data_IF_125108811709
#
_entry.id   IF_125108811709
#
_cell.length_a   1.000
_cell.length_b   1.000
_cell.length_c   1.000
_cell.angle_alpha   90.00
_cell.angle_beta   90.00
_cell.angle_gamma   90.00
#
_symmetry.space_group_name_H-M   'P 1'
#
loop_
_entity.id
_entity.type
_entity.pdbx_description
1 polymer ?
#
# COMPACT_ATOMS: atom_id res chain seq x y z
N UNK A 1 -0.87 -4.25 13.49
CA UNK A 1 0.34 -3.82 13.36
C UNK A 1 0.63 -2.29 14.10
N UNK A 2 1.38 -1.31 14.11
CA UNK A 2 1.89 -0.15 14.65
C UNK A 2 1.65 0.65 13.79
N UNK A 3 1.84 2.40 13.86
CA UNK A 3 2.57 3.26 13.67
C UNK A 3 3.86 3.42 14.15
N UNK A 4 4.52 4.15 12.49
CA UNK A 4 5.71 3.82 12.48
C UNK A 4 6.09 5.68 13.63
N UNK A 5 6.54 5.52 14.56
CA UNK A 5 6.55 7.28 15.16
C UNK A 5 7.72 8.19 14.30
N UNK A 6 7.53 9.10 14.17
CA UNK A 6 8.16 10.56 13.29
C UNK A 6 7.76 10.30 11.73
N UNK A 7 7.69 9.26 10.98
CA UNK A 7 7.44 8.79 9.81
C UNK A 7 6.44 8.79 9.42
N UNK A 8 5.56 8.73 10.18
CA UNK A 8 3.95 9.11 9.80
C UNK A 8 3.12 7.66 9.10
N UNK A 9 4.02 6.72 9.41
CA UNK A 9 3.36 5.53 8.44
C UNK A 9 2.85 4.62 9.40
N UNK A 10 1.74 3.23 8.10
CA UNK A 10 1.60 2.17 9.37
C UNK A 10 2.51 1.28 9.01
N UNK A 11 3.51 0.80 10.53
CA UNK A 11 3.60 -0.84 10.40
C UNK A 11 2.60 -1.79 10.15
N UNK A 12 1.80 -2.59 9.22
CA UNK A 12 1.22 -3.84 9.18
C UNK A 12 1.77 -5.03 10.34
N UNK A 13 0.70 -5.42 11.04
CA UNK A 13 0.97 -6.62 11.60
C UNK A 13 1.55 -8.01 10.16
N UNK A 14 2.48 -8.96 10.95
CA UNK A 14 3.10 -9.88 10.69
C UNK A 14 2.21 -10.87 10.61
N UNK A 15 1.32 -11.06 11.83
CA UNK A 15 0.69 -11.70 12.23
C UNK A 15 -1.00 -11.78 11.75
N UNK A 16 -1.26 -11.03 10.47
CA UNK A 16 -2.56 -10.88 9.96
C UNK A 16 -2.69 -10.91 8.76
N UNK A 17 -3.31 -12.17 7.83
CA UNK A 17 -2.79 -12.18 6.39
C UNK A 17 -3.88 -10.86 5.51
N UNK A 18 -4.90 -10.47 6.39
CA UNK A 18 -5.30 -9.10 6.21
C UNK A 18 -4.23 -7.67 6.18
N UNK A 19 -2.85 -7.93 6.67
CA UNK A 19 -2.10 -7.03 6.67
C UNK A 19 -1.20 -7.56 6.36
N UNK A 20 0.20 -7.59 6.61
CA UNK A 20 1.22 -8.00 6.15
C UNK A 20 2.04 -9.36 6.74
N UNK A 21 1.26 -10.26 6.75
CA UNK A 21 1.73 -11.81 7.01
C UNK A 21 1.98 -12.36 5.68
N UNK A 22 2.83 -13.26 5.52
CA UNK A 22 3.46 -13.92 4.42
C UNK A 22 2.93 -15.10 4.69
N UNK A 23 2.18 -15.61 5.80
CA UNK A 23 2.06 -16.44 5.57
C UNK A 23 1.53 -17.50 4.27
N UNK A 24 1.87 -18.59 4.22
CA UNK A 24 0.74 -19.25 2.38
C UNK A 24 1.64 -18.64 1.42
N UNK A 25 2.31 -17.82 1.49
CA UNK A 25 3.30 -17.57 0.28
C UNK A 25 4.03 -18.32 -0.47
N UNK A 26 4.43 -18.42 -1.73
CA UNK A 26 5.66 -18.88 -1.95
C UNK A 26 6.55 -18.07 -1.26
N UNK A 27 8.28 -19.10 -0.82
CA UNK A 27 9.21 -18.64 -0.17
C UNK A 27 10.03 -17.70 -0.94
N UNK A 28 9.56 -17.67 -2.44
CA UNK A 28 10.51 -17.31 -3.34
C UNK A 28 10.36 -16.12 -3.46
N UNK A 29 9.17 -15.82 -3.76
CA UNK A 29 8.34 -14.94 -3.57
C UNK A 29 8.52 -13.81 -2.58
N UNK A 30 8.73 -14.20 -0.78
CA UNK A 30 8.96 -13.58 0.18
C UNK A 30 10.43 -13.26 -0.25
N UNK A 31 11.21 -13.93 -0.27
CA UNK A 31 12.95 -13.50 -1.02
C UNK A 31 12.84 -12.72 -1.51
N UNK A 32 12.19 -12.57 -2.78
CA UNK A 32 12.26 -11.41 -4.08
C UNK A 32 11.79 -10.41 -3.67
N UNK A 33 10.66 -9.96 -2.00
CA UNK A 33 10.15 -9.01 -1.74
C UNK A 33 11.34 -8.48 -1.19
N UNK A 34 12.21 -9.19 -0.20
CA UNK A 34 13.51 -8.31 0.79
C UNK A 34 14.21 -8.10 -0.39
N UNK A 35 14.70 -9.02 -1.10
CA UNK A 35 15.88 -8.65 -2.18
C UNK A 35 15.88 -7.08 -2.86
N UNK A 36 14.55 -7.53 -3.60
CA UNK A 36 14.14 -6.27 -5.30
C UNK A 36 13.42 -5.27 -4.82
N UNK A 37 12.84 -5.75 -3.41
CA UNK A 37 11.30 -5.01 -3.17
C UNK A 37 10.29 -4.90 -3.82
N UNK A 38 10.48 -5.73 -4.83
CA UNK A 38 9.33 -6.43 -5.74
C UNK A 38 8.95 -7.90 -5.75
N UNK A 39 8.07 -8.61 -5.75
CA UNK A 39 7.51 -9.64 -6.32
C UNK A 39 5.89 -9.89 -6.71
N UNK A 40 5.90 -11.00 -7.36
CA UNK A 40 4.29 -11.39 -7.71
C UNK A 40 2.75 -10.97 -6.62
N UNK A 41 3.46 -10.74 -5.51
CA UNK A 41 2.63 -10.84 -4.16
C UNK A 41 2.20 -9.64 -3.97
N UNK A 42 4.03 -8.39 -4.08
CA UNK A 42 3.75 -7.02 -3.87
C UNK A 42 4.67 -6.55 -3.87
N UNK A 43 4.40 -5.12 -3.84
CA UNK A 43 5.76 -4.32 -3.60
C UNK A 43 6.24 -3.25 -2.45
N UNK A 44 7.13 -3.13 -2.34
CA UNK A 44 7.42 -2.16 -0.49
C UNK A 44 7.50 -0.58 -1.65
N UNK A 45 7.26 0.01 -0.85
CA UNK A 45 6.87 1.42 -0.80
C UNK A 45 7.30 2.50 0.52
N UNK A 46 7.27 3.45 0.67
CA UNK A 46 8.32 4.30 1.95
C UNK A 46 8.85 3.66 2.76
N UNK A 47 8.49 3.44 4.09
CA UNK A 47 9.57 3.17 4.98
C UNK A 47 10.64 1.51 4.64
N UNK A 48 9.36 0.61 3.91
CA UNK A 48 10.04 -0.30 3.49
C UNK A 48 10.45 -1.12 2.65
N UNK A 49 10.70 0.39 1.08
CA UNK A 49 11.18 0.75 0.48
C UNK A 49 12.51 0.73 0.38
N UNK A 50 12.94 1.98 1.59
CA UNK A 50 14.09 2.30 2.14
C UNK A 50 14.97 1.24 2.80
N UNK A 51 14.17 0.51 3.63
CA UNK A 51 14.73 -0.67 4.53
C UNK A 51 15.20 -1.80 3.34
N UNK A 52 14.39 -1.95 2.32
CA UNK A 52 15.24 -2.78 1.14
C UNK A 52 16.30 -2.43 0.80
N UNK A 53 16.48 -1.33 0.17
CA UNK A 53 17.28 -0.29 -0.15
C UNK A 53 18.44 -0.32 0.14
N UNK A 54 18.67 -0.05 1.54
CA UNK A 54 19.34 0.58 2.85
C UNK A 54 19.96 -1.34 3.49
N UNK A 55 18.97 -1.98 2.93
CA UNK A 55 19.56 -3.54 4.13
C UNK A 55 19.27 -4.26 3.88
N UNK A 56 17.89 -5.00 3.26
CA UNK A 56 18.03 -6.16 3.05
C UNK A 56 18.20 -6.39 1.74
N UNK A 57 18.48 -5.93 0.90
CA UNK A 57 19.19 -6.29 -0.69
C UNK A 57 20.30 -6.46 -0.48
N UNK A 58 20.99 -6.28 0.46
CA UNK A 58 22.80 -6.69 0.84
C UNK A 58 22.82 -7.84 1.32
N UNK A 59 21.97 -8.78 1.89
CA UNK A 59 22.07 -9.96 2.76
C UNK A 59 22.07 -11.30 1.96
N UNK A 60 22.61 -12.03 2.38
CA UNK A 60 22.78 -13.29 1.21
C UNK A 60 21.87 -13.85 0.97
N UNK A 61 21.80 -14.65 0.57
CA UNK A 61 20.64 -15.72 -0.27
C UNK A 61 20.37 -16.46 0.61
N UNK A 62 21.35 -17.25 1.50
CA UNK A 62 20.59 -17.97 3.21
C UNK A 62 20.38 -17.25 4.10
N UNK A 63 20.66 -16.21 4.40
CA UNK A 63 20.11 -15.24 5.15
C UNK A 63 18.37 -14.80 4.83
N UNK A 64 18.25 -14.00 3.57
CA UNK A 64 17.09 -14.04 2.91
C UNK A 64 15.96 -15.23 3.24
N UNK A 65 16.67 -16.49 2.70
CA UNK A 65 15.64 -17.61 2.87
C UNK A 65 15.58 -17.69 4.12
N UNK A 66 16.74 -17.72 5.23
CA UNK A 66 16.11 -18.06 6.45
C UNK A 66 15.14 -16.79 7.15
N UNK A 67 15.15 -15.78 7.04
CA UNK A 67 14.00 -14.84 7.22
C UNK A 67 12.71 -15.43 6.65
N UNK A 68 12.80 -15.43 5.20
CA UNK A 68 11.35 -15.96 4.87
C UNK A 68 11.01 -17.34 5.30
N UNK A 69 11.56 -18.37 5.69
CA UNK A 69 10.93 -19.10 6.31
C UNK A 69 10.28 -18.92 7.93
N UNK A 70 11.16 -17.84 8.42
CA UNK A 70 10.86 -17.13 9.85
C UNK A 70 9.30 -16.54 9.89
N UNK A 71 9.63 -15.83 8.54
CA UNK A 71 8.21 -15.21 8.38
C UNK A 71 6.82 -15.70 7.59
N UNK A 72 7.26 -16.83 6.97
CA UNK A 72 6.15 -17.78 6.24
C UNK A 72 5.68 -18.55 8.00
N UNK A 73 6.19 -18.83 9.09
CA UNK A 73 5.96 -19.35 10.15
C UNK A 73 5.41 -19.11 11.34
N UNK A 74 5.58 -17.30 11.17
CA UNK A 74 4.37 -16.93 12.22
C UNK A 74 3.19 -17.04 12.41
N UNK A 75 3.04 -17.84 13.65
CA UNK A 75 1.51 -17.99 13.95
C UNK A 75 0.34 -16.27 13.58
N UNK A 76 -0.55 -16.82 12.64
CA UNK A 76 -1.69 -16.11 12.04
C UNK A 76 -3.07 -15.89 12.98
N UNK A 77 -3.14 -14.57 13.22
CA UNK A 77 -4.52 -14.27 14.11
C UNK A 77 -5.34 -14.10 12.87
N UNK A 78 -6.78 -14.69 12.98
CA UNK A 78 -7.63 -14.13 12.57
C UNK A 78 -8.38 -13.11 12.95
N UNK A 79 -8.22 -12.38 12.50
CA UNK A 79 -8.77 -10.80 13.07
C UNK A 79 -10.30 -11.08 12.09
N UNK A 80 -11.39 -10.70 12.02
CA UNK A 80 -12.67 -10.26 11.47
C UNK A 80 -12.32 -8.88 11.67
N UNK A 81 -12.89 -8.20 10.22
CA UNK A 81 -13.02 -6.67 10.42
C UNK A 81 -14.23 -6.46 10.83
N UNK A 82 -14.28 -5.34 11.03
CA UNK A 82 -15.68 -4.51 11.39
C UNK A 82 -16.69 -4.78 10.05
N UNK A 83 -17.72 -4.58 9.24
CA UNK A 83 -18.24 -3.92 8.55
C UNK A 83 -18.04 -2.97 8.47
N UNK A 84 -17.46 -2.46 7.38
CA UNK A 84 -17.09 -0.98 7.07
C UNK A 84 -18.32 -0.03 6.98
N UNK A 85 -18.42 1.40 7.35
CA UNK A 85 -19.68 2.24 6.87
C UNK A 85 -20.16 2.51 5.20
N UNK A 86 -21.18 2.69 5.11
CA UNK A 86 -21.71 2.95 3.68
C UNK A 86 -20.85 3.97 3.27
N UNK A 87 -20.00 4.15 2.18
CA UNK A 87 -19.78 5.47 1.48
C UNK A 87 -21.05 6.21 0.81
N UNK A 88 -20.87 7.35 1.22
CA UNK A 88 -21.68 8.28 0.39
C UNK A 88 -21.72 7.75 -0.99
N UNK A 89 -22.85 8.11 -1.86
CA UNK A 89 -22.87 7.87 -3.36
C UNK A 89 -22.61 9.17 -4.20
N UNK A 90 -22.27 10.35 -3.75
CA UNK A 90 -21.88 11.63 -3.87
C UNK A 90 -20.52 11.39 -4.13
N UNK A 91 -19.80 10.76 -2.83
CA UNK A 91 -18.16 10.74 -2.81
C UNK A 91 -17.76 9.73 -3.65
N UNK A 92 -18.38 8.59 -3.81
CA UNK A 92 -18.29 7.87 -4.94
C UNK A 92 -18.23 8.01 -6.16
N UNK A 93 -19.06 8.58 -6.47
CA UNK A 93 -19.06 9.20 -7.63
C UNK A 93 -17.98 10.37 -7.75
N UNK A 94 -17.84 10.98 -6.93
CA UNK A 94 -16.37 12.26 -6.98
C UNK A 94 -15.35 11.47 -7.14
N UNK A 95 -15.75 10.05 -6.60
CA UNK A 95 -13.87 9.73 -6.29
C UNK A 95 -13.34 8.80 -7.90
N UNK A 96 -14.58 8.31 -8.37
CA UNK A 96 -15.08 7.67 -9.51
C UNK A 96 -13.96 8.78 -10.75
N UNK A 97 -14.82 9.85 -10.81
CA UNK A 97 -14.14 10.52 -11.41
C UNK A 97 -12.64 11.00 -11.70
N UNK A 98 -12.23 11.00 -10.56
CA UNK A 98 -10.99 11.75 -10.06
C UNK A 98 -9.87 10.34 -10.41
N UNK A 99 -10.67 9.21 -10.54
CA UNK A 99 -9.74 8.08 -10.53
C UNK A 99 -9.54 8.00 -12.16
N UNK A 100 -11.01 7.92 -13.04
CA UNK A 100 -10.69 8.22 -14.31
C UNK A 100 -9.81 8.96 -14.81
N UNK A 101 -9.43 10.13 -14.50
CA UNK A 101 -8.84 11.43 -14.79
C UNK A 101 -7.20 11.15 -14.51
N UNK A 102 -6.65 10.67 -13.48
CA UNK A 102 -6.09 10.26 -12.92
C UNK A 102 -5.25 9.06 -12.36
N UNK A 103 -5.55 8.23 -12.41
CA UNK A 103 -5.21 7.02 -11.44
C UNK A 103 -5.57 5.48 -12.87
N UNK A 104 -6.53 5.76 -13.92
CA UNK A 104 -6.59 4.55 -14.79
C UNK A 104 -5.61 4.09 -15.92
N UNK A 105 -5.26 5.42 -16.42
CA UNK A 105 -4.22 5.31 -17.21
C UNK A 105 -2.78 4.08 -16.81
N UNK A 106 -2.25 4.13 -15.13
CA UNK A 106 -1.59 3.22 -14.67
C UNK A 106 -1.83 1.74 -14.27
N UNK A 107 -3.53 2.50 -13.47
CA UNK A 107 -3.47 1.18 -12.57
C UNK A 107 -4.63 0.42 -13.49
N UNK A 108 -5.13 0.65 -14.58
CA UNK A 108 -6.39 0.15 -15.25
C UNK A 108 -7.66 0.92 -15.40
N UNK A 109 -8.62 0.66 -15.62
CA UNK A 109 -9.62 0.84 -15.67
C UNK A 109 -11.13 0.00 -14.45
N UNK A 110 -10.08 -1.15 -14.07
CA UNK A 110 -10.94 -1.70 -13.42
C UNK A 110 -9.93 -2.29 -12.23
N UNK A 111 -8.79 -1.68 -11.72
CA UNK A 111 -8.13 -1.21 -10.85
C UNK A 111 -7.21 -2.97 -10.78
N UNK A 112 -7.33 -3.66 -12.05
CA UNK A 112 -6.11 -4.67 -12.37
C UNK A 112 -4.40 -4.35 -12.72
N UNK A 113 -4.62 -2.93 -12.97
CA UNK A 113 -2.79 -2.60 -12.55
C UNK A 113 -2.25 -3.36 -13.75
N UNK A 114 -1.19 -3.20 -14.31
CA UNK A 114 0.30 -4.00 -14.79
C UNK A 114 1.34 -5.01 -13.73
N UNK A 115 1.10 -6.47 -14.28
CA UNK A 115 2.23 -7.34 -13.51
C UNK A 115 3.54 -6.59 -13.74
N UNK A 116 4.16 -6.70 -12.35
CA UNK A 116 5.54 -6.28 -12.39
C UNK A 116 5.78 -4.37 -12.76
N UNK A 117 5.01 -3.59 -12.91
CA UNK A 117 5.19 -2.12 -13.26
C UNK A 117 4.17 -1.51 -12.54
N UNK A 118 2.51 -1.58 -12.30
CA UNK A 118 1.70 -0.78 -11.79
C UNK A 118 1.01 -2.00 -10.46
N UNK A 119 1.08 -1.57 -9.49
CA UNK A 119 0.44 -2.63 -8.47
C UNK A 119 -1.16 -2.31 -8.80
N UNK A 120 -2.12 -3.87 -9.06
CA UNK A 120 -3.49 -4.10 -8.77
C UNK A 120 -4.06 -3.27 -7.28
N UNK A 121 -5.12 -2.23 -7.56
CA UNK A 121 -5.77 -1.92 -6.46
C UNK A 121 -7.04 -3.11 -6.43
N UNK A 122 -7.14 -3.26 -7.16
CA UNK A 122 -8.10 -4.52 -6.85
C UNK A 122 -8.55 -5.20 -6.02
N UNK A 123 -8.63 -5.98 -4.89
CA UNK A 123 -8.00 -6.89 -4.25
C UNK A 123 -7.00 -6.64 -3.47
N UNK A 124 -6.49 -5.89 -3.29
CA UNK A 124 -4.91 -5.52 -2.70
C UNK A 124 -4.82 -5.13 -1.31
N UNK A 125 -4.66 -6.18 -0.67
CA UNK A 125 -5.00 -5.90 1.25
C UNK A 125 -4.30 -4.60 1.59
N UNK A 126 -3.44 -4.30 0.94
CA UNK A 126 -2.33 -2.71 0.91
C UNK A 126 -4.21 -1.91 0.91
N UNK A 127 -4.77 -1.68 0.17
CA UNK A 127 -5.54 -0.30 0.23
C UNK A 127 -6.84 -1.09 1.01
N UNK A 128 -6.60 -2.08 1.32
CA UNK A 128 -8.30 -2.52 2.35
C UNK A 128 -7.37 -2.62 3.94
N UNK A 129 -5.97 -1.90 4.05
CA UNK A 129 -5.89 -2.45 5.24
C UNK A 129 -6.71 -0.76 6.17
N UNK A 130 -6.50 -1.51 7.74
CA UNK A 130 -6.93 -0.18 8.57
C UNK A 130 -5.86 -0.26 9.14
N UNK A 131 -5.39 1.31 9.77
CA UNK A 131 -5.88 2.81 9.26
C UNK A 131 -5.62 2.50 7.97
N UNK A 132 -6.12 3.33 7.19
CA UNK A 132 -5.96 3.93 5.77
C UNK A 132 -4.76 5.05 5.31
N UNK A 133 -3.91 5.10 6.41
CA UNK A 133 -2.19 6.13 6.20
C UNK A 133 -1.80 5.68 5.24
N UNK A 134 -1.58 4.37 5.14
CA UNK A 134 -0.40 4.39 4.05
C UNK A 134 -0.85 4.58 2.69
N UNK A 135 -2.24 4.01 2.52
CA UNK A 135 -3.50 4.34 0.91
C UNK A 135 -3.29 5.64 1.01
N UNK A 136 -3.42 6.96 1.88
CA UNK A 136 -3.29 8.27 1.69
C UNK A 136 -2.23 8.89 1.45
N UNK A 137 -0.77 7.96 2.14
CA UNK A 137 0.68 8.31 1.42
C UNK A 137 1.00 7.95 0.49
N UNK A 138 0.43 7.14 0.20
CA UNK A 138 0.75 6.69 -1.30
C UNK A 138 0.50 7.81 -2.14
N UNK A 139 -1.05 7.85 -2.04
CA UNK A 139 -1.59 9.06 -3.17
C UNK A 139 -1.01 10.46 -3.53
N UNK A 140 -0.82 11.05 -1.79
CA UNK A 140 -0.29 12.82 -1.69
C UNK A 140 1.27 12.18 -2.00
N UNK A 141 2.08 11.81 -1.75
CA UNK A 141 3.64 11.46 -1.70
C UNK A 141 4.17 10.79 -3.37
N UNK A 142 3.39 9.96 -3.69
CA UNK A 142 3.46 8.91 -4.97
C UNK A 142 4.58 8.31 -4.30
N UNK A 143 5.62 7.91 -5.11
CA UNK A 143 6.82 7.28 -4.82
C UNK A 143 7.43 5.96 -5.49
N UNK A 144 8.54 5.42 -5.11
CA UNK A 144 9.20 4.16 -6.13
C UNK A 144 9.05 3.10 -5.28
N UNK A 145 8.84 1.74 -5.85
CA UNK A 145 9.75 0.70 -5.37
C UNK A 145 11.29 0.78 -5.43
N UNK A 146 11.90 0.38 -4.38
CA UNK A 146 13.49 0.65 -4.61
C UNK A 146 14.36 -0.08 -5.90
N UNK A 147 15.14 1.18 -5.85
CA UNK A 147 15.65 0.55 -7.02
C UNK A 147 17.11 -0.20 -6.65
N UNK A 148 17.09 -1.90 -7.01
CA UNK A 148 17.97 -2.77 -6.85
C UNK A 148 18.36 -3.34 -7.70
N UNK A 149 19.37 -4.39 -7.81
CA UNK A 149 19.84 -5.26 -8.70
C UNK A 149 19.19 -5.85 -9.87
N UNK A 150 17.72 -6.48 -8.52
CA UNK A 150 16.31 -6.85 -9.61
C UNK A 150 15.66 -5.85 -9.67
N UNK A 151 15.49 -4.86 -9.55
CA UNK A 151 14.63 -3.70 -9.80
C UNK A 151 15.24 -2.46 -10.12
N UNK A 152 15.98 -2.42 -11.67
CA UNK A 152 16.91 -1.63 -11.80
C UNK A 152 16.73 0.19 -12.09
N UNK A 153 15.33 0.28 -12.32
CA UNK A 153 14.43 1.20 -12.80
C UNK A 153 13.17 1.05 -12.33
N UNK A 154 13.10 1.29 -10.99
CA UNK A 154 11.13 1.34 -10.72
C UNK A 154 10.30 2.25 -11.71
N UNK A 155 8.95 1.50 -11.68
CA UNK A 155 7.89 2.77 -12.25
C UNK A 155 7.44 3.28 -10.84
N UNK A 156 7.68 5.04 -10.79
CA UNK A 156 7.20 5.81 -10.21
C UNK A 156 5.67 5.78 -9.94
N UNK A 157 5.04 6.09 -8.83
CA UNK A 157 3.30 6.79 -8.35
C UNK A 157 3.85 8.66 -8.34
N UNK A 158 3.11 8.89 -9.22
CA UNK A 158 3.03 10.39 -9.01
C UNK A 158 2.72 10.91 -7.85
N UNK A 159 2.89 12.46 -6.99
CA UNK A 159 2.59 12.77 -6.02
C UNK A 159 1.55 13.56 -6.28
N UNK A 160 0.41 13.68 -5.51
CA UNK A 160 -0.58 14.40 -5.76
C UNK A 160 -1.01 15.48 -4.66
N UNK A 161 -0.30 15.45 -3.73
CA UNK A 161 -0.01 16.25 -2.74
C UNK A 161 -0.78 17.65 -2.87
N UNK A 162 -0.01 17.98 -3.92
CA UNK A 162 -0.28 19.96 -4.72
C UNK A 162 -1.46 19.83 -5.59
N UNK A 163 -1.40 18.84 -6.77
CA UNK A 163 -2.66 18.72 -7.76
C UNK A 163 -4.21 18.60 -6.83
N UNK A 164 -4.00 17.96 -5.77
CA UNK A 164 -5.63 17.50 -5.88
C UNK A 164 -5.74 18.22 -4.24
N UNK A 165 -7.03 18.52 -3.91
CA UNK A 165 -7.58 19.08 -3.22
C UNK A 165 -7.81 17.75 -1.92
N UNK A 166 -8.07 18.03 -0.62
CA UNK A 166 -7.96 16.94 0.62
C UNK A 166 -9.25 15.87 -0.07
N UNK A 167 -10.16 16.64 -0.20
CA UNK A 167 -11.42 16.14 -0.62
C UNK A 167 -11.52 15.31 -1.75
N UNK A 168 -10.53 15.73 -2.97
CA UNK A 168 -10.36 14.39 -3.76
C UNK A 168 -9.63 13.76 -3.44
N UNK A 169 -8.71 14.06 -2.69
CA UNK A 169 -7.80 12.63 -1.85
C UNK A 169 -9.06 12.06 -1.33
N UNK A 170 -9.37 12.07 -0.67
CA UNK A 170 -10.39 11.30 0.69
C UNK A 170 -11.83 10.66 -0.26
N UNK A 171 -12.35 11.51 -1.69
CA UNK A 171 -12.91 10.71 -2.21
C UNK A 171 -12.56 9.41 -3.52
N UNK A 172 -10.96 9.40 -4.06
CA UNK A 172 -10.74 8.93 -5.03
C UNK A 172 -9.76 7.71 -3.88
N UNK A 173 -9.15 7.84 -2.75
CA UNK A 173 -8.82 6.83 -1.93
C UNK A 173 -10.53 6.09 -1.42
N UNK A 174 -11.64 6.54 -1.16
CA UNK A 174 -12.72 6.08 -1.02
C UNK A 174 -13.39 4.79 -1.73
N UNK A 175 -13.18 5.76 -2.83
CA UNK A 175 -13.79 5.08 -4.46
C UNK A 175 -12.76 3.89 -4.16
N UNK A 176 -11.15 4.07 -4.40
CA UNK A 176 -10.58 2.11 -4.53
C UNK A 176 -11.39 1.60 -3.52
N UNK A 177 -11.38 1.85 -2.56
CA UNK A 177 -11.38 1.44 -1.27
C UNK A 177 -12.90 0.57 -1.63
N UNK A 178 -13.48 0.60 -1.99
CA UNK A 178 -14.80 0.23 -2.50
C UNK A 178 -15.23 -0.25 -3.83
N UNK A 179 -14.25 0.02 -4.73
CA UNK A 179 -14.68 -0.40 -6.14
C UNK A 179 -14.00 -1.64 -6.69
N UNK A 180 -14.53 -2.65 -7.30
CA UNK A 180 -14.33 -3.60 -7.97
C UNK A 180 -14.37 -5.09 -7.02
N UNK A 181 -15.61 -4.82 -5.54
CA UNK A 181 -15.23 -5.85 -4.77
C UNK A 181 -14.56 -5.27 -3.48
N UNK A 182 -13.83 -4.33 -3.56
CA UNK A 182 -13.63 -4.07 -2.13
C UNK A 182 -14.61 -3.47 -1.64
N UNK A 183 -13.83 -3.40 -0.22
CA UNK A 183 -14.63 -3.39 1.17
C UNK A 183 -13.95 -2.74 2.36
N UNK A 184 -13.89 -1.35 2.63
CA UNK A 184 -13.25 -0.43 3.46
C UNK A 184 -13.61 0.20 3.90
N UNK A 185 -13.40 1.33 5.09
CA UNK A 185 -13.65 1.87 5.38
C UNK A 185 -13.36 3.23 4.60
N UNK A 186 -14.39 4.55 4.41
CA UNK A 186 -13.93 5.82 3.58
C UNK A 186 -12.93 6.42 4.45
N UNK A 187 -12.59 7.11 3.51
CA UNK A 187 -11.43 8.18 4.14
C UNK A 187 -11.97 9.36 3.62
N UNK A 188 -11.53 10.67 4.64
CA UNK A 188 -12.52 12.04 4.93
C UNK A 188 -11.75 12.85 4.83
N UNK A 189 -11.96 14.30 4.09
CA UNK A 189 -10.90 15.16 4.01
C UNK A 189 -10.26 15.45 5.65
N UNK A 190 -10.61 15.10 6.35
CA UNK A 190 -9.90 15.50 7.71
C UNK A 190 -8.27 14.71 7.98
N UNK A 191 -8.84 13.50 7.54
CA UNK A 191 -8.09 12.10 7.63
C UNK A 191 -7.01 12.21 6.95
N UNK A 192 -7.22 13.15 5.31
CA UNK A 192 -6.31 13.37 4.70
C UNK A 192 -5.54 14.54 5.32
N UNK A 193 -5.89 15.21 5.60
CA UNK A 193 -5.40 16.81 6.05
C UNK A 193 -4.32 16.57 7.08
N UNK A 194 -4.67 15.30 8.43
CA UNK A 194 -4.36 15.35 9.26
C UNK A 194 -2.73 14.07 9.08
N UNK A 195 -3.24 13.72 7.90
CA UNK A 195 -2.18 12.00 8.01
C UNK A 195 -1.04 12.84 6.58
N UNK A 196 -1.73 13.63 5.66
CA UNK A 196 -1.01 13.54 4.52
C UNK A 196 -0.43 15.43 4.70
N UNK A 197 -0.37 15.70 5.42
CA UNK A 197 -0.06 17.64 5.28
C UNK A 197 1.11 17.65 6.44
N UNK A 198 1.34 16.60 7.00
CA UNK A 198 1.93 17.06 8.45
C UNK A 198 1.56 18.08 9.10
N UNK A 199 0.46 18.09 10.02
CA UNK A 199 0.65 18.73 11.18
C UNK A 199 1.89 18.37 12.28
N UNK A 200 3.16 18.82 11.74
CA UNK A 200 4.27 19.13 13.29
C UNK A 200 3.67 19.45 14.19
N UNK A 201 3.27 18.85 15.20
CA UNK A 201 2.62 19.40 16.63
C UNK A 201 4.00 20.42 16.83
N UNK A 202 3.33 21.54 16.80
CA UNK A 202 4.34 22.78 17.57
C UNK A 202 4.65 22.71 18.92
#
# INVERSE_FOLDING_TARGET
GGTIPVQGWYAPSLHSKREASVAGWPREDIVALLKHGISPQASALGPMAAVVHGSTQHLSDADLRAMALYLSELPVHEDKAPEPPAVPPARLARGERVYAERCADCHGEQGEGVPGMYPPLAGNRAILLEPPVNTIRAVLNGGFPPATAGNPQPFGMPPYATLLSDEDVAAVVSYIRNAWGNRASPVNAWEVATEGRGIGVR
#
